data_IF_303696895959
#
_entry.id   IF_303696895959
#
_cell.length_a   1.000
_cell.length_b   1.000
_cell.length_c   1.000
_cell.angle_alpha   90.00
_cell.angle_beta   90.00
_cell.angle_gamma   90.00
#
_symmetry.space_group_name_H-M   'P 1'
#
loop_
_entity.id
_entity.type
_entity.pdbx_description
1 polymer ?
#
# COMPACT_ATOMS: atom_id res chain seq x y z
N UNK A 1 -14.95 -18.58 3.76
CA UNK A 1 -15.36 -17.26 3.33
C UNK A 1 -15.62 -17.55 1.36
N UNK A 2 -16.71 -16.32 1.12
CA UNK A 2 -17.21 -16.10 0.24
C UNK A 2 -16.49 -15.15 -0.50
N UNK A 3 -15.23 -15.29 -1.20
CA UNK A 3 -14.05 -14.33 -2.14
C UNK A 3 -14.75 -13.59 -3.18
N UNK A 4 -15.07 -14.19 -3.88
CA UNK A 4 -15.99 -13.64 -5.35
C UNK A 4 -17.09 -12.38 -4.45
N UNK A 5 -18.13 -13.16 -3.67
CA UNK A 5 -18.95 -12.23 -3.12
C UNK A 5 -18.51 -10.63 -2.49
N UNK A 6 -17.16 -10.89 -1.91
CA UNK A 6 -16.25 -9.86 -1.04
C UNK A 6 -15.90 -9.01 -2.13
N UNK A 7 -15.38 -9.23 -3.15
CA UNK A 7 -14.57 -8.88 -4.16
C UNK A 7 -15.86 -7.84 -4.05
N UNK A 8 -16.81 -8.48 -5.16
CA UNK A 8 -18.13 -7.87 -5.49
C UNK A 8 -18.28 -6.44 -4.80
N UNK A 9 -18.46 -6.80 -3.29
CA UNK A 9 -18.75 -5.76 -2.39
C UNK A 9 -17.79 -4.79 -1.72
N UNK A 10 -16.73 -5.26 -1.93
CA UNK A 10 -15.33 -4.58 -1.47
C UNK A 10 -15.40 -3.37 -2.88
N UNK A 11 -15.22 -3.62 -4.17
CA UNK A 11 -15.86 -2.57 -5.20
C UNK A 11 -16.38 -1.57 -5.42
N UNK A 12 -17.39 -1.72 -4.29
CA UNK A 12 -18.49 -0.74 -4.21
C UNK A 12 -17.88 0.50 -3.15
N UNK A 13 -16.97 0.44 -3.08
CA UNK A 13 -16.39 1.32 -1.75
C UNK A 13 -15.20 2.54 -3.07
N UNK A 14 -14.94 2.07 -3.92
CA UNK A 14 -13.89 2.81 -4.65
C UNK A 14 -14.15 3.81 -5.58
N UNK A 15 -15.87 3.57 -5.56
CA UNK A 15 -16.36 5.15 -7.04
C UNK A 15 -15.82 5.98 -6.36
N UNK A 16 -15.06 7.01 -7.76
CA UNK A 16 -14.79 8.14 -7.93
C UNK A 16 -13.88 8.14 -7.09
N UNK A 17 -12.79 7.50 -6.86
CA UNK A 17 -11.25 7.65 -6.21
C UNK A 17 -10.41 7.94 -7.17
N UNK A 18 -9.26 9.03 -6.97
CA UNK A 18 -8.37 9.06 -7.77
C UNK A 18 -7.50 7.97 -8.00
N UNK A 19 -7.03 7.55 -9.66
CA UNK A 19 -6.19 6.54 -9.92
C UNK A 19 -4.94 6.09 -8.99
N UNK A 20 -4.91 7.20 -7.65
CA UNK A 20 -3.45 6.58 -6.88
C UNK A 20 -3.76 5.47 -5.92
N UNK A 21 -5.31 5.40 -5.75
CA UNK A 21 -5.72 4.64 -4.61
C UNK A 21 -7.07 4.25 -5.28
N UNK A 22 -7.40 3.96 -6.49
CA UNK A 22 -8.28 3.28 -7.11
C UNK A 22 -8.64 1.82 -6.82
N UNK A 23 -9.92 1.20 -7.31
CA UNK A 23 -9.92 -0.37 -7.43
C UNK A 23 -8.85 -1.18 -8.06
N UNK A 24 -8.72 -1.05 -8.83
CA UNK A 24 -6.71 -1.64 -9.38
C UNK A 24 -6.20 -1.64 -8.57
N UNK A 25 -5.55 -0.28 -7.85
CA UNK A 25 -4.74 -0.47 -6.40
C UNK A 25 -4.99 -1.64 -5.40
N UNK A 26 -6.09 -1.87 -5.44
CA UNK A 26 -6.61 -3.29 -4.41
C UNK A 26 -6.46 -4.76 -5.18
N UNK A 27 -6.57 -4.39 -6.70
CA UNK A 27 -6.09 -5.77 -7.30
C UNK A 27 -5.16 -5.80 -7.31
N UNK A 28 -3.69 -5.27 -7.57
CA UNK A 28 -2.36 -5.59 -7.32
C UNK A 28 -1.90 -5.63 -6.16
N UNK A 29 -2.90 -5.31 -4.99
CA UNK A 29 -2.28 -5.64 -3.40
C UNK A 29 -2.77 -7.12 -3.36
N UNK A 30 -3.91 -7.47 -3.89
CA UNK A 30 -4.17 -9.09 -3.81
C UNK A 30 -3.46 -9.93 -4.25
N UNK A 31 -2.65 -9.18 -5.50
CA UNK A 31 -1.99 -10.10 -6.61
C UNK A 31 -0.50 -10.35 -6.15
N UNK A 32 0.12 -9.44 -5.26
CA UNK A 32 1.14 -8.94 -4.33
C UNK A 32 0.89 -10.35 -3.21
N UNK A 33 -0.28 -9.81 -2.54
CA UNK A 33 -0.35 -11.14 -1.61
C UNK A 33 -0.20 -12.35 -1.65
N UNK A 34 -0.91 -12.74 -2.98
CA UNK A 34 -0.78 -14.49 -3.49
C UNK A 34 0.12 -14.66 -3.72
N UNK A 35 1.17 -13.29 -4.43
CA UNK A 35 2.73 -13.82 -4.68
C UNK A 35 3.34 -14.53 -3.47
N UNK A 36 3.48 -13.53 -2.53
CA UNK A 36 3.74 -13.73 -1.46
C UNK A 36 3.88 -14.83 -0.75
N UNK A 37 2.42 -15.37 -0.50
CA UNK A 37 1.50 -16.11 0.25
C UNK A 37 2.24 -17.49 -0.62
N UNK A 38 2.54 -17.40 -1.83
CA UNK A 38 2.63 -18.42 -2.93
C UNK A 38 4.45 -18.87 -2.39
N UNK A 39 5.62 -17.93 -2.18
CA UNK A 39 6.83 -17.64 -1.78
C UNK A 39 7.42 -18.40 -0.50
N UNK A 40 6.14 -17.98 0.26
CA UNK A 40 6.74 -18.93 2.06
C UNK A 40 6.46 -20.28 2.43
N UNK A 41 7.42 -20.83 2.71
CA UNK A 41 7.06 -22.58 3.38
C UNK A 41 6.30 -22.72 4.24
N UNK A 42 5.75 -21.48 5.08
CA UNK A 42 4.82 -21.69 6.38
C UNK A 42 3.24 -21.57 5.80
N UNK A 43 2.79 -22.06 6.63
CA UNK A 43 1.15 -21.86 6.01
C UNK A 43 0.66 -20.57 6.24
N UNK A 44 -0.20 -20.14 5.71
CA UNK A 44 -0.92 -19.17 5.19
C UNK A 44 -2.54 -19.21 5.30
N UNK A 45 -3.05 -18.30 6.19
CA UNK A 45 -4.62 -18.74 6.52
C UNK A 45 -5.27 -17.90 4.94
N UNK A 46 -5.49 -18.31 4.14
CA UNK A 46 -5.56 -17.72 2.58
C UNK A 46 -7.13 -17.16 2.88
N UNK A 47 -7.88 -17.54 3.53
CA UNK A 47 -9.53 -16.68 3.68
C UNK A 47 -9.14 -15.29 4.59
N UNK A 48 -8.34 -15.52 5.30
CA UNK A 48 -7.62 -14.38 6.49
C UNK A 48 -7.24 -13.18 5.57
N UNK A 49 -6.26 -13.98 4.55
CA UNK A 49 -5.35 -13.07 3.85
C UNK A 49 -5.96 -12.51 2.76
N UNK A 50 -6.91 -13.12 2.06
CA UNK A 50 -7.49 -12.09 0.40
C UNK A 50 -8.65 -11.80 1.37
N UNK A 51 -9.50 -12.17 2.45
CA UNK A 51 -10.45 -11.29 2.96
C UNK A 51 -9.85 -10.24 3.47
N UNK A 52 -8.53 -9.79 4.14
CA UNK A 52 -8.16 -8.80 4.53
C UNK A 52 -7.71 -8.16 3.33
N UNK A 53 -7.29 -8.26 1.93
CA UNK A 53 -6.50 -7.49 1.30
C UNK A 53 -7.62 -7.02 0.43
N UNK A 54 -8.97 -7.56 -0.12
CA UNK A 54 -10.03 -7.01 -0.73
C UNK A 54 -10.59 -5.70 0.23
N UNK A 55 -10.82 -6.07 1.10
CA UNK A 55 -11.11 -4.96 2.43
C UNK A 55 -10.41 -4.16 2.91
N UNK A 56 -8.72 -3.80 2.92
CA UNK A 56 -7.77 -3.15 3.64
C UNK A 56 -8.15 -1.55 3.08
N UNK A 57 -8.63 -1.09 2.46
CA UNK A 57 -8.92 -0.14 2.05
C UNK A 57 -10.22 0.96 1.56
N UNK A 58 -11.25 -0.23 1.87
CA UNK A 58 -12.58 0.22 1.64
C UNK A 58 -13.45 1.80 2.50
N UNK A 59 -12.16 1.79 3.04
CA UNK A 59 -12.58 3.61 3.97
C UNK A 59 -11.70 4.57 3.54
N UNK A 60 -10.79 3.84 2.75
CA UNK A 60 -9.92 5.22 1.78
C UNK A 60 -10.88 6.62 1.03
N UNK A 61 -12.38 6.23 0.25
CA UNK A 61 -12.99 7.30 0.18
C UNK A 61 -13.25 8.43 0.79
N UNK A 62 -14.12 7.79 2.21
CA UNK A 62 -14.66 8.44 3.28
C UNK A 62 -13.26 9.20 3.88
N UNK A 63 -12.00 9.12 4.15
CA UNK A 63 -10.98 9.67 4.72
C UNK A 63 -10.70 10.70 3.64
N UNK A 64 -10.34 10.04 3.06
CA UNK A 64 -9.78 11.32 0.94
C UNK A 64 -11.30 12.84 1.21
N UNK A 65 -12.50 11.93 1.79
CA UNK A 65 -13.79 12.66 1.72
C UNK A 65 -13.76 13.99 3.07
N UNK A 66 -12.67 13.47 3.95
CA UNK A 66 -12.53 13.97 5.46
C UNK A 66 -13.73 13.61 6.29
N UNK A 67 -14.87 12.95 6.01
CA UNK A 67 -15.69 11.95 6.56
C UNK A 67 -15.34 11.10 8.08
N UNK A 68 -13.85 10.79 7.82
CA UNK A 68 -13.49 9.93 9.11
C UNK A 68 -11.98 10.37 9.12
N UNK A 69 -10.98 9.79 10.00
CA UNK A 69 -10.06 10.38 10.46
C UNK A 69 -8.95 9.44 9.77
N UNK A 70 -9.54 7.76 9.69
CA UNK A 70 -8.54 6.92 9.75
C UNK A 70 -8.97 5.59 8.92
N UNK A 71 -8.98 5.47 7.66
CA UNK A 71 -9.82 4.37 6.92
C UNK A 71 -9.17 3.21 7.58
N UNK A 72 -7.92 2.38 7.90
CA UNK A 72 -8.04 1.71 8.39
C UNK A 72 -8.87 1.16 9.74
N UNK A 73 -8.77 1.89 10.74
CA UNK A 73 -9.84 1.87 12.07
C UNK A 73 -11.41 1.66 11.39
N UNK A 74 -11.93 2.52 10.86
CA UNK A 74 -12.85 2.43 10.20
C UNK A 74 -13.57 1.43 9.29
N UNK A 75 -12.32 0.76 8.20
CA UNK A 75 -12.37 -0.15 7.28
C UNK A 75 -12.32 -1.44 8.23
N UNK A 76 -11.31 -1.84 8.88
CA UNK A 76 -11.81 -3.03 10.31
C UNK A 76 -13.03 -3.25 10.11
N UNK A 77 -13.50 -1.90 11.16
CA UNK A 77 -15.15 -2.41 11.45
C UNK A 77 -16.30 -2.55 10.24
N UNK A 78 -16.28 -1.85 9.77
CA UNK A 78 -17.16 -2.08 8.29
C UNK A 78 -16.86 -3.62 7.88
N UNK A 79 -15.39 -4.19 7.75
CA UNK A 79 -15.10 -5.34 7.42
C UNK A 79 -16.13 -6.39 8.10
N UNK A 80 -15.74 -5.98 9.43
CA UNK A 80 -16.05 -7.03 10.38
C UNK A 80 -17.89 -7.44 10.18
N UNK A 81 -18.74 -5.73 10.21
CA UNK A 81 -20.07 -6.05 9.56
C UNK A 81 -20.39 -7.21 8.13
N UNK A 82 -19.30 -6.93 7.30
CA UNK A 82 -19.50 -7.09 6.09
C UNK A 82 -19.53 -9.34 6.04
N UNK A 83 -18.60 -9.23 7.01
CA UNK A 83 -18.04 -10.88 7.04
C UNK A 83 -18.82 -11.50 8.37
N UNK A 84 -19.69 -10.73 9.43
CA UNK A 84 -20.38 -11.24 10.26
C UNK A 84 -21.41 -11.78 9.60
N UNK A 85 -22.10 -10.58 8.11
CA UNK A 85 -23.01 -10.59 7.00
C UNK A 85 -23.24 -12.33 6.73
N UNK A 86 -22.21 -12.86 6.32
CA UNK A 86 -21.85 -13.86 5.61
C UNK A 86 -21.87 -15.06 6.29
N UNK A 87 -22.03 -14.66 7.55
CA UNK A 87 -21.56 -15.67 9.05
C UNK A 87 -20.24 -16.52 9.03
N UNK A 88 -19.31 -15.78 8.14
CA UNK A 88 -17.99 -15.81 8.70
C UNK A 88 -17.65 -15.99 10.32
N UNK A 89 -17.13 -17.25 10.88
CA UNK A 89 -16.59 -17.25 12.23
C UNK A 89 -15.70 -15.98 12.76
N UNK A 90 -16.22 -15.60 14.27
CA UNK A 90 -15.39 -14.79 14.95
C UNK A 90 -14.26 -14.43 14.44
N UNK A 91 -13.86 -15.88 14.75
CA UNK A 91 -11.85 -15.91 15.10
C UNK A 91 -11.51 -15.00 13.61
N UNK A 92 -11.96 -15.76 12.71
CA UNK A 92 -11.30 -15.79 11.16
C UNK A 92 -12.26 -13.82 10.70
N UNK A 93 -13.05 -13.82 11.56
CA UNK A 93 -13.17 -11.76 11.73
C UNK A 93 -12.55 -10.71 12.20
N UNK A 94 -12.26 -11.51 13.64
CA UNK A 94 -10.94 -10.83 14.27
C UNK A 94 -9.73 -10.68 13.50
N UNK A 95 -9.35 -11.77 13.00
CA UNK A 95 -7.64 -12.10 12.24
C UNK A 95 -7.84 -11.02 11.09
N UNK A 96 -8.97 -11.03 10.24
CA UNK A 96 -9.24 -10.40 8.86
C UNK A 96 -9.07 -8.86 9.56
N UNK A 97 -9.82 -8.51 10.59
CA UNK A 97 -9.84 -7.28 11.25
C UNK A 97 -8.79 -5.94 11.59
N UNK A 98 -8.17 -7.39 12.23
CA UNK A 98 -6.44 -6.84 12.59
C UNK A 98 -5.35 -6.92 11.54
N UNK A 99 -5.78 -7.80 10.17
CA UNK A 99 -4.58 -7.27 9.24
C UNK A 99 -5.46 -5.86 8.31
N UNK A 100 -6.13 -5.72 8.60
CA UNK A 100 -6.77 -3.90 7.92
C UNK A 100 -6.23 -3.13 8.87
N UNK A 101 -6.24 -3.25 10.33
CA UNK A 101 -5.53 -1.97 11.23
C UNK A 101 -4.02 -1.92 10.79
N UNK A 102 -3.46 -2.92 10.89
CA UNK A 102 -2.26 -3.00 10.87
C UNK A 102 -1.32 -3.04 9.83
N UNK A 103 -2.36 -2.83 8.49
CA UNK A 103 -1.36 -2.67 7.26
C UNK A 103 -1.04 -1.77 6.80
N UNK A 104 -1.26 -0.59 7.76
CA UNK A 104 -1.05 1.07 7.23
C UNK A 104 -0.24 1.47 7.82
N UNK A 105 1.24 1.36 7.17
CA UNK A 105 2.50 2.18 7.46
C UNK A 105 2.58 3.40 8.27
N UNK A 106 1.41 4.08 8.63
CA UNK A 106 1.47 5.62 9.59
C UNK A 106 0.77 5.41 10.68
N UNK A 107 -0.01 4.34 11.14
CA UNK A 107 -0.32 3.73 12.23
C UNK A 107 0.57 2.87 13.48
N UNK A 108 0.47 2.91 14.93
CA UNK A 108 1.34 2.39 15.57
C UNK A 108 0.76 0.81 15.90
N UNK A 109 0.02 0.11 14.90
CA UNK A 109 -0.63 -1.32 14.77
C UNK A 109 0.14 -1.97 15.01
N UNK A 110 1.16 -2.89 15.11
CA UNK A 110 2.36 -3.74 14.39
C UNK A 110 1.20 -5.09 13.94
N UNK A 111 1.75 -5.52 12.72
CA UNK A 111 0.67 -6.91 11.97
C UNK A 111 1.44 -7.92 13.19
N UNK A 112 1.13 -8.43 13.83
CA UNK A 112 1.35 -9.76 14.73
C UNK A 112 0.89 -10.87 13.83
N UNK A 113 0.19 -11.14 12.93
CA UNK A 113 0.06 -12.48 12.53
C UNK A 113 0.75 -12.42 11.29
N UNK A 114 1.29 -13.70 10.54
CA UNK A 114 1.99 -13.72 9.52
C UNK A 114 1.13 -13.24 8.24
N UNK A 115 -0.27 -13.23 7.99
CA UNK A 115 -1.47 -12.90 6.91
C UNK A 115 -1.20 -11.30 7.31
N UNK A 116 -1.77 -10.73 8.49
CA UNK A 116 -1.15 -9.37 8.58
C UNK A 116 0.36 -8.83 8.08
N UNK A 117 1.41 -9.81 8.22
CA UNK A 117 2.89 -8.98 7.47
C UNK A 117 2.89 -9.42 6.14
N UNK A 118 2.35 -10.18 5.62
CA UNK A 118 2.11 -10.51 4.76
C UNK A 118 1.26 -10.01 3.61
N UNK A 119 0.00 -9.13 4.05
CA UNK A 119 -0.80 -7.53 3.46
C UNK A 119 0.18 -6.22 3.64
N UNK A 120 0.38 -5.99 4.43
CA UNK A 120 1.94 -5.09 5.12
C UNK A 120 2.84 -5.17 3.59
N UNK A 121 3.48 -6.27 3.49
CA UNK A 121 4.37 -6.29 2.39
C UNK A 121 3.80 -5.83 1.43
N UNK A 122 2.38 -6.71 1.04
CA UNK A 122 1.94 -6.63 -0.55
C UNK A 122 1.18 -5.07 -1.01
N UNK A 123 0.97 -4.20 0.00
CA UNK A 123 0.61 -2.96 0.13
C UNK A 123 2.08 -2.06 0.28
N UNK A 124 3.14 -2.24 0.61
CA UNK A 124 3.99 -1.57 0.51
C UNK A 124 4.77 -1.80 -0.89
N UNK A 125 4.65 -3.23 -1.53
CA UNK A 125 5.20 -3.68 -2.84
C UNK A 125 4.33 -2.65 -3.75
N UNK A 126 3.12 -2.44 -3.84
CA UNK A 126 2.68 -1.35 -4.46
C UNK A 126 3.07 0.05 -4.65
N UNK A 127 3.81 0.16 -3.49
CA UNK A 127 4.08 1.91 -3.66
C UNK A 127 5.19 1.86 -3.88
N UNK A 128 6.30 0.91 -4.18
CA UNK A 128 7.38 0.99 -4.89
C UNK A 128 8.13 0.26 -5.87
N UNK A 129 8.69 0.72 -7.19
CA UNK A 129 9.25 -0.06 -8.34
C UNK A 129 8.69 0.85 -9.45
N UNK A 130 8.38 0.54 -10.31
CA UNK A 130 7.75 1.32 -11.35
C UNK A 130 6.20 1.67 -11.52
N UNK A 131 5.27 0.88 -10.11
CA UNK A 131 3.91 1.19 -10.19
C UNK A 131 3.85 2.26 -9.21
N UNK A 132 4.71 2.09 -8.04
CA UNK A 132 5.15 3.40 -6.82
C UNK A 132 5.60 5.22 -7.36
N UNK A 133 6.24 4.63 -8.46
CA UNK A 133 6.97 5.76 -8.99
C UNK A 133 5.53 6.63 -9.87
N UNK A 134 5.50 5.73 -10.58
CA UNK A 134 3.61 6.05 -11.15
C UNK A 134 2.68 7.03 -10.47
N UNK A 135 2.51 6.29 -9.46
CA UNK A 135 1.84 6.78 -8.68
C UNK A 135 1.92 8.06 -7.68
N UNK A 136 3.24 8.23 -7.72
CA UNK A 136 3.83 9.17 -7.17
C UNK A 136 3.83 10.52 -8.40
N UNK A 137 3.78 10.46 -9.28
CA UNK A 137 4.06 11.35 -10.14
C UNK A 137 2.24 12.03 -10.70
N UNK A 138 1.86 10.92 -10.70
CA UNK A 138 0.08 11.02 -11.15
C UNK A 138 0.01 12.07 -9.61
N UNK A 139 -0.25 11.36 -8.56
CA UNK A 139 -0.89 12.12 -7.25
C UNK A 139 0.05 13.39 -7.00
N UNK A 140 1.03 13.34 -7.47
CA UNK A 140 1.74 15.12 -7.39
C UNK A 140 1.31 16.25 -8.78
N UNK A 141 0.63 15.48 -9.84
CA UNK A 141 0.41 16.18 -10.82
C UNK A 141 -1.33 16.43 -10.67
N UNK A 142 -2.03 15.64 -9.70
CA UNK A 142 -3.53 15.81 -9.24
C UNK A 142 -3.16 17.14 -7.97
N UNK A 143 -2.24 16.84 -7.58
CA UNK A 143 -2.48 17.94 -5.71
C UNK A 143 -1.46 19.01 -6.40
N UNK A 144 -1.23 19.49 -7.30
CA UNK A 144 -0.28 20.60 -8.29
C UNK A 144 0.96 20.43 -7.30
N UNK A 145 1.73 19.47 -6.97
CA UNK A 145 2.89 19.48 -6.60
C UNK A 145 4.00 19.80 -7.82
N UNK A 146 5.10 20.44 -7.12
CA UNK A 146 6.30 20.64 -7.80
C UNK A 146 7.14 19.16 -8.05
N UNK A 147 6.93 18.93 -9.63
CA UNK A 147 8.06 17.49 -9.81
C UNK A 147 9.69 17.44 -9.33
N UNK A 148 10.37 18.74 -9.21
CA UNK A 148 11.26 19.00 -8.95
C UNK A 148 12.32 20.00 -8.77
N UNK A 149 12.89 20.50 -7.49
CA UNK A 149 13.60 21.78 -7.45
C UNK A 149 14.87 21.33 -7.04
N UNK A 150 15.63 22.62 -7.97
CA UNK A 150 17.23 21.92 -7.62
C UNK A 150 17.32 22.89 -6.61
N UNK A 151 16.79 23.74 -5.92
CA UNK A 151 16.53 24.68 -4.64
C UNK A 151 16.54 23.89 -3.34
N UNK A 152 15.90 22.88 -3.65
CA UNK A 152 15.81 21.85 -2.48
C UNK A 152 15.89 20.60 -2.61
N UNK A 153 17.17 20.30 -2.64
CA UNK A 153 17.45 19.18 -2.70
C UNK A 153 16.98 18.08 -1.74
N UNK A 154 16.97 16.68 -1.70
CA UNK A 154 16.34 15.93 -0.70
C UNK A 154 16.99 15.80 0.65
N UNK A 155 18.16 16.49 0.86
CA UNK A 155 19.38 16.55 2.03
C UNK A 155 18.42 18.04 2.92
N UNK A 156 18.21 19.12 2.23
CA UNK A 156 18.06 20.15 2.50
C UNK A 156 16.49 20.29 2.86
N UNK A 157 15.86 19.25 2.44
CA UNK A 157 13.94 19.61 2.29
C UNK A 157 13.69 18.54 3.81
N UNK A 158 12.89 19.48 4.67
CA UNK A 158 12.83 19.13 6.04
C UNK A 158 11.61 18.57 6.22
N UNK A 159 10.61 18.43 5.12
CA UNK A 159 9.60 17.45 5.13
C UNK A 159 9.51 16.04 4.99
N UNK A 160 8.79 15.48 5.57
CA UNK A 160 8.83 14.21 6.64
C UNK A 160 8.45 13.11 5.11
N UNK A 161 7.84 13.69 4.26
CA UNK A 161 7.29 13.14 3.10
C UNK A 161 8.28 13.48 1.55
N UNK A 162 8.75 14.38 1.88
CA UNK A 162 9.19 15.23 0.77
C UNK A 162 8.06 16.17 -0.17
N UNK A 163 8.99 17.54 0.00
CA UNK A 163 8.15 18.75 -0.41
C UNK A 163 7.79 18.27 -2.27
N UNK A 164 9.19 18.20 -2.75
CA UNK A 164 8.72 17.73 -4.16
C UNK A 164 8.51 16.41 -4.56
N UNK A 165 7.87 15.93 -6.12
CA UNK A 165 8.07 14.08 -6.48
C UNK A 165 9.26 13.41 -6.39
N UNK A 166 10.58 14.44 -7.16
CA UNK A 166 11.92 14.02 -6.87
C UNK A 166 11.86 13.08 -5.23
N UNK A 167 11.49 14.61 -4.00
CA UNK A 167 11.54 14.06 -2.66
C UNK A 167 11.46 13.03 -1.98
N UNK A 168 10.18 13.10 -2.46
CA UNK A 168 9.44 11.89 -2.22
C UNK A 168 9.87 10.75 -2.46
N UNK A 169 10.48 10.55 -3.68
CA UNK A 169 11.14 9.07 -3.99
C UNK A 169 12.55 9.16 -2.88
N UNK A 170 12.85 9.52 -2.79
CA UNK A 170 13.96 9.51 -2.00
C UNK A 170 13.64 9.59 -0.47
N UNK A 171 12.87 10.17 0.17
CA UNK A 171 12.34 10.19 1.51
C UNK A 171 11.08 8.84 2.21
N UNK A 172 10.93 8.52 1.04
CA UNK A 172 9.91 7.27 1.47
C UNK A 172 9.78 6.27 0.29
N UNK A 173 10.00 6.33 -1.10
CA UNK A 173 9.89 5.33 -1.64
C UNK A 173 11.22 4.46 -1.49
N UNK A 174 12.36 5.22 -1.19
CA UNK A 174 13.59 4.16 -1.22
C UNK A 174 13.85 3.22 -0.20
N UNK A 175 13.24 3.87 1.10
CA UNK A 175 13.31 3.24 2.55
C UNK A 175 12.15 2.18 3.06
N UNK A 176 11.24 1.85 1.96
CA UNK A 176 10.28 1.28 2.26
C UNK A 176 10.34 -0.20 2.53
N UNK A 177 12.01 -0.72 1.42
CA UNK A 177 12.54 -2.02 1.06
C UNK A 177 12.80 -2.52 2.63
N UNK A 178 13.07 -1.47 3.94
CA UNK A 178 13.88 -1.67 4.78
C UNK A 178 12.58 -2.23 6.05
N UNK A 179 11.34 -1.49 5.55
CA UNK A 179 10.13 -2.46 6.44
C UNK A 179 9.50 -3.35 6.28
N UNK A 180 9.78 -4.64 5.22
CA UNK A 180 9.19 -5.39 4.92
C UNK A 180 9.38 -6.92 6.00
N UNK A 181 8.09 -7.32 6.45
CA UNK A 181 8.15 -8.16 7.80
C UNK A 181 8.82 -9.50 7.30
N UNK A 182 8.39 -10.27 5.76
CA UNK A 182 9.09 -11.24 5.50
C UNK A 182 10.09 -11.44 4.45
N UNK A 183 10.66 -12.65 4.23
CA UNK A 183 11.69 -12.77 3.17
C UNK A 183 11.32 -12.81 1.93
N UNK A 184 10.00 -13.14 1.67
CA UNK A 184 9.08 -13.21 0.08
C UNK A 184 9.33 -11.57 0.04
N UNK A 185 8.62 -10.82 0.95
CA UNK A 185 8.66 -8.82 0.49
C UNK A 185 10.08 -8.80 0.42
N UNK A 186 10.83 -9.19 1.47
CA UNK A 186 12.38 -8.25 1.51
C UNK A 186 12.85 -9.21 0.06
N UNK A 187 12.81 -10.09 -0.40
CA UNK A 187 13.18 -10.57 -2.02
C UNK A 187 12.53 -9.34 -2.95
N UNK A 188 11.44 -9.24 -3.27
CA UNK A 188 10.11 -8.62 -3.86
C UNK A 188 10.87 -7.10 -3.91
N UNK A 189 11.04 -6.56 -3.00
CA UNK A 189 11.20 -5.19 -2.11
C UNK A 189 12.74 -5.26 -3.20
N UNK A 190 13.30 -5.78 -3.13
CA UNK A 190 14.96 -5.62 -3.47
C UNK A 190 14.76 -5.50 -5.21
N UNK A 191 14.46 -6.08 -5.60
CA UNK A 191 14.19 -5.87 -7.02
C UNK A 191 13.83 -4.34 -7.58
N UNK A 192 12.51 -4.29 -7.02
CA UNK A 192 12.07 -2.90 -6.91
C UNK A 192 12.27 -1.82 -6.53
N UNK A 193 13.60 -1.68 -5.35
CA UNK A 193 14.07 -0.72 -5.71
C UNK A 193 15.29 -0.12 -6.10
N UNK A 194 16.00 -1.52 -6.69
CA UNK A 194 17.28 -1.28 -7.88
C UNK A 194 16.63 -0.60 -8.99
N UNK A 195 15.82 -0.94 -9.22
CA UNK A 195 14.74 -0.22 -10.23
C UNK A 195 14.55 1.35 -10.03
N UNK A 196 14.08 1.74 -8.57
CA UNK A 196 14.08 3.28 -7.91
C UNK A 196 15.20 3.70 -7.78
N UNK A 197 16.44 3.23 -7.84
CA UNK A 197 17.98 3.41 -7.78
C UNK A 197 18.03 3.77 -9.12
N UNK A 198 17.88 3.52 -10.46
CA UNK A 198 18.38 3.49 -10.91
C UNK A 198 17.14 4.28 -12.07
N UNK A 199 16.06 5.22 -11.23
CA UNK A 199 15.47 6.15 -11.81
C UNK A 199 16.07 7.14 -11.63
N UNK A 200 16.56 6.80 -9.82
CA UNK A 200 16.96 8.19 -9.47
C UNK A 200 17.97 8.66 -10.33
N UNK A 201 19.02 7.86 -10.27
CA UNK A 201 20.57 8.39 -11.37
C UNK A 201 20.09 8.97 -12.57
N UNK A 202 18.93 8.30 -13.26
CA UNK A 202 18.93 8.31 -14.84
C UNK A 202 18.44 9.95 -14.70
N UNK A 203 17.49 10.26 -13.98
CA UNK A 203 16.65 11.45 -13.54
C UNK A 203 17.58 12.58 -13.24
N UNK A 204 18.66 12.60 -11.86
CA UNK A 204 19.75 13.39 -11.80
C UNK A 204 20.17 13.45 -12.75
N UNK A 205 20.55 12.62 -13.79
CA UNK A 205 21.37 13.15 -15.19
C UNK A 205 21.50 13.75 -16.16
N UNK A 206 19.62 13.70 -16.21
CA UNK A 206 19.06 14.42 -17.32
C UNK A 206 18.73 15.78 -16.79
N UNK A 207 18.44 15.98 -15.75
CA UNK A 207 18.12 17.20 -14.47
C UNK A 207 19.19 17.95 -15.00
N UNK A 208 20.74 17.72 -14.73
CA UNK A 208 21.98 18.29 -14.80
C UNK A 208 22.08 18.30 -16.54
N UNK A 209 21.71 17.75 -17.52
CA UNK A 209 22.26 17.38 -18.97
C UNK A 209 22.94 16.88 -19.04
N UNK A 210 23.76 16.43 -17.82
CA UNK A 210 24.34 15.33 -18.66
C UNK A 210 24.07 13.86 -19.35
N UNK A 211 22.98 13.48 -19.52
CA UNK A 211 22.10 12.42 -20.22
C UNK A 211 21.31 12.63 -21.73
#
# INVERSE_FOLDING_TARGET
MDIPALRERAETYFGGLAPTHDWHHVERVVENAETLAGRTDQTVDEDVLLGAAWLHDIGRKRESDGEIADHAEWGAAEARRILETQGVDPATVDAVAHCIRAHRFSNDVEPESREAKLLSDADNLDAIGAVGLARTFAYAGEHGRTLHDPALPPEVDDSPAGETSFNHVHKKLLRIRDRMYTDAGRALAADRHAFLETFVEQFEGEVAGER
#
